data_IF_115932837828
#
_entry.id   IF_115932837828
#
_cell.length_a   1.000
_cell.length_b   1.000
_cell.length_c   1.000
_cell.angle_alpha   90.00
_cell.angle_beta   90.00
_cell.angle_gamma   90.00
#
_symmetry.space_group_name_H-M   'P 1'
#
loop_
_entity.id
_entity.type
_entity.pdbx_description
1 polymer ?
#
# COMPACT_ATOMS: atom_id res chain seq x y z
N UNK A 1 -17.75 6.87 17.21
CA UNK A 1 -16.76 5.43 16.98
C UNK A 1 -16.73 5.27 15.76
N UNK A 2 -15.11 5.25 15.16
CA UNK A 2 -15.30 4.52 14.33
C UNK A 2 -15.40 3.06 14.30
N UNK A 3 -15.83 2.00 13.54
CA UNK A 3 -15.28 0.85 13.66
C UNK A 3 -14.26 0.24 12.76
N UNK A 4 -13.34 0.37 13.98
CA UNK A 4 -11.96 -0.12 12.97
C UNK A 4 -11.53 -1.14 12.46
N UNK A 5 -12.80 -2.32 12.92
CA UNK A 5 -12.57 -3.95 13.02
C UNK A 5 -12.47 -3.54 11.28
N UNK A 6 -13.22 -2.63 10.34
CA UNK A 6 -13.21 -2.74 9.07
C UNK A 6 -12.42 -2.02 8.14
N UNK A 7 -11.11 -1.51 9.10
CA UNK A 7 -10.97 0.06 8.24
C UNK A 7 -9.83 -0.94 6.87
N UNK A 8 -9.30 -1.96 7.25
CA UNK A 8 -8.11 -3.09 6.24
C UNK A 8 -8.90 -3.50 5.25
N UNK A 9 -7.98 -3.95 4.17
CA UNK A 9 -8.62 -4.73 3.32
C UNK A 9 -8.86 -6.17 3.84
N UNK A 10 -10.01 -6.58 3.31
CA UNK A 10 -10.59 -7.91 3.67
C UNK A 10 -10.95 -8.86 2.27
N UNK A 11 -10.70 -8.33 1.28
CA UNK A 11 -10.87 -8.86 0.07
C UNK A 11 -12.58 -9.39 -0.17
N UNK A 12 -13.04 -8.14 0.17
CA UNK A 12 -14.47 -7.62 0.47
C UNK A 12 -14.91 -7.61 -0.94
N UNK A 13 -16.60 -7.15 -1.59
CA UNK A 13 -16.78 -7.01 -3.04
C UNK A 13 -15.58 -5.59 -2.87
N UNK A 14 -15.69 -5.39 -4.13
CA UNK A 14 -15.03 -3.98 -4.42
C UNK A 14 -15.74 -2.65 -3.99
N UNK A 15 -16.58 -2.76 -4.48
CA UNK A 15 -17.78 -1.53 -4.00
C UNK A 15 -17.15 -1.28 -2.13
N UNK A 16 -16.99 -1.77 -0.78
CA UNK A 16 -17.13 -2.07 -0.24
C UNK A 16 -15.51 -1.41 -0.07
N UNK A 17 -14.60 -2.23 -0.16
CA UNK A 17 -13.39 -1.83 -0.60
C UNK A 17 -13.00 -0.54 -0.51
N UNK A 18 -13.12 -0.54 -1.71
CA UNK A 18 -13.26 1.27 -1.81
C UNK A 18 -14.13 2.14 -1.18
N UNK A 19 -15.39 1.82 -0.52
CA UNK A 19 -15.95 3.10 0.54
C UNK A 19 -14.64 3.28 1.34
N UNK A 20 -14.48 1.83 1.93
CA UNK A 20 -13.98 1.53 3.52
C UNK A 20 -12.25 2.13 3.08
N UNK A 21 -11.57 2.11 1.70
CA UNK A 21 -10.69 3.29 1.50
C UNK A 21 -10.77 4.65 1.66
N UNK A 22 -11.89 5.14 1.28
CA UNK A 22 -12.03 6.33 0.82
C UNK A 22 -12.80 6.98 2.28
N UNK A 23 -13.42 6.39 3.08
CA UNK A 23 -13.35 6.65 4.81
C UNK A 23 -12.24 6.60 5.29
N UNK A 24 -11.22 5.64 5.00
CA UNK A 24 -9.95 5.65 5.74
C UNK A 24 -9.03 6.73 5.74
N UNK A 25 -9.12 6.94 4.66
CA UNK A 25 -8.22 8.21 4.08
C UNK A 25 -8.24 9.71 4.81
N UNK A 26 -10.04 9.61 5.70
CA UNK A 26 -10.09 10.95 6.40
C UNK A 26 -10.23 10.23 8.13
N UNK A 27 -9.29 9.45 8.03
CA UNK A 27 -9.28 9.16 9.65
C UNK A 27 -7.92 9.99 10.09
N UNK A 28 -8.09 10.81 10.83
CA UNK A 28 -6.87 11.30 12.06
C UNK A 28 -6.08 10.24 12.31
N UNK A 29 -4.87 10.10 11.69
CA UNK A 29 -3.90 9.11 11.40
C UNK A 29 -3.32 8.66 12.79
N UNK A 30 -3.00 9.28 13.45
CA UNK A 30 -3.19 8.78 14.98
C UNK A 30 -3.77 7.86 15.65
N UNK A 31 -5.24 8.62 15.39
CA UNK A 31 -6.41 7.54 15.88
C UNK A 31 -6.24 6.16 15.01
N UNK A 32 -6.43 6.41 13.56
CA UNK A 32 -5.82 5.29 13.07
C UNK A 32 -4.63 3.81 12.79
N UNK A 33 -3.60 4.48 13.62
CA UNK A 33 -2.50 3.82 13.97
C UNK A 33 -2.91 3.23 15.47
N UNK A 34 -3.57 3.81 16.50
CA UNK A 34 -4.08 3.04 17.26
C UNK A 34 -4.82 1.51 16.65
N UNK A 35 -5.57 1.69 15.74
CA UNK A 35 -6.26 1.04 15.51
C UNK A 35 -5.05 -0.59 15.05
N UNK A 36 -4.26 -0.08 14.39
CA UNK A 36 -2.88 -0.95 13.70
C UNK A 36 -2.11 -1.73 15.20
N UNK A 37 -1.83 -0.71 16.12
CA UNK A 37 -1.34 -1.28 16.99
C UNK A 37 -2.23 -2.46 17.49
N UNK A 38 -3.29 -2.42 17.96
CA UNK A 38 -4.39 -3.01 18.72
C UNK A 38 -4.19 -4.41 17.24
N UNK A 39 -4.30 -4.10 16.45
CA UNK A 39 -4.25 -5.42 15.37
C UNK A 39 -3.09 -6.46 15.49
N UNK A 40 -1.45 -5.80 15.61
CA UNK A 40 -0.48 -6.34 16.11
C UNK A 40 -0.49 -6.86 17.27
N UNK A 41 -0.73 -6.26 18.57
CA UNK A 41 -0.79 -7.07 19.28
C UNK A 41 -2.04 -8.63 18.54
N UNK A 42 -2.52 -8.78 18.36
CA UNK A 42 -3.33 -10.22 18.37
C UNK A 42 -2.17 -11.03 17.66
N UNK A 43 -1.36 -10.33 16.56
CA UNK A 43 -0.11 -11.31 15.89
C UNK A 43 0.98 -11.63 16.97
N UNK A 44 0.65 -11.01 18.57
CA UNK A 44 1.79 -11.57 19.32
C UNK A 44 2.99 -10.73 19.08
N UNK A 45 3.17 -9.57 18.34
CA UNK A 45 4.36 -8.36 18.10
C UNK A 45 3.92 -7.80 19.45
N UNK A 46 5.46 -7.56 19.82
CA UNK A 46 6.31 -6.78 20.85
C UNK A 46 6.78 -6.03 20.46
N UNK A 47 7.63 -4.82 21.27
CA UNK A 47 8.28 -4.10 20.42
C UNK A 47 7.23 -2.59 20.08
N UNK A 48 6.21 -2.40 20.50
CA UNK A 48 5.64 -1.21 19.09
C UNK A 48 5.81 0.27 19.59
N UNK A 49 6.94 0.37 20.78
CA UNK A 49 7.57 1.56 20.99
C UNK A 49 8.31 1.83 19.73
N UNK A 50 9.30 1.41 19.10
CA UNK A 50 10.09 1.38 17.68
C UNK A 50 8.66 2.24 17.00
N UNK A 51 7.72 1.40 16.59
CA UNK A 51 6.35 2.04 15.57
C UNK A 51 6.18 3.58 16.20
N UNK A 52 5.74 4.09 17.16
CA UNK A 52 5.66 5.44 17.93
C UNK A 52 6.88 6.04 17.45
N UNK A 53 8.27 5.94 17.74
CA UNK A 53 9.17 6.78 17.29
C UNK A 53 9.46 7.01 15.50
N UNK A 54 8.88 5.76 14.73
CA UNK A 54 8.89 5.90 13.31
C UNK A 54 8.07 6.62 12.93
N UNK A 55 6.73 6.63 13.13
CA UNK A 55 5.30 7.71 12.83
C UNK A 55 5.43 8.73 13.25
N UNK A 56 6.01 8.97 14.85
CA UNK A 56 6.53 10.77 15.21
C UNK A 56 7.31 11.00 14.21
N UNK A 57 8.19 10.48 13.55
CA UNK A 57 9.29 11.18 12.54
C UNK A 57 8.64 11.52 11.18
N UNK A 58 7.89 10.30 11.02
CA UNK A 58 7.84 10.42 9.30
C UNK A 58 6.62 11.61 9.27
N UNK A 59 5.53 11.48 10.58
CA UNK A 59 4.82 12.54 10.00
C UNK A 59 5.07 14.12 10.59
N UNK A 60 6.05 14.10 11.79
CA UNK A 60 6.62 15.71 11.59
C UNK A 60 7.29 15.74 10.55
N UNK A 61 7.31 14.74 9.50
CA UNK A 61 8.25 15.54 7.95
C UNK A 61 7.22 15.76 6.74
N UNK A 62 5.91 15.27 7.34
CA UNK A 62 4.55 15.22 6.51
C UNK A 62 3.22 16.16 6.79
N UNK A 63 4.12 17.49 7.62
CA UNK A 63 2.50 18.24 8.42
C UNK A 63 2.26 19.27 7.39
N UNK A 64 2.30 19.59 6.22
CA UNK A 64 1.78 20.28 5.34
C UNK A 64 1.16 19.55 4.00
N UNK A 65 -0.14 20.46 3.52
CA UNK A 65 -0.67 19.58 2.17
C UNK A 65 0.91 19.73 0.92
N UNK A 66 0.12 18.68 0.56
CA UNK A 66 -0.98 17.42 0.19
C UNK A 66 -0.54 16.13 0.90
N UNK A 67 -0.30 16.19 2.01
CA UNK A 67 0.60 14.82 2.62
C UNK A 67 -0.87 14.83 3.84
N UNK A 68 -1.81 15.87 4.35
CA UNK A 68 -2.40 15.04 5.51
C UNK A 68 -2.97 14.07 4.91
N UNK A 69 -3.31 13.16 6.48
CA UNK A 69 -3.41 11.48 6.42
C UNK A 69 -2.54 11.02 5.22
N UNK A 70 -1.37 11.53 4.54
CA UNK A 70 -0.75 10.71 3.80
C UNK A 70 -0.54 9.25 4.64
N UNK A 71 -0.10 9.20 6.01
CA UNK A 71 0.48 7.70 6.99
C UNK A 71 -0.92 6.96 6.65
N UNK A 72 -1.71 7.27 6.85
CA UNK A 72 -3.50 6.59 6.32
C UNK A 72 -3.05 5.41 5.25
N UNK A 73 -2.39 5.63 4.25
CA UNK A 73 -1.94 4.39 3.24
C UNK A 73 -1.09 3.72 3.65
N UNK A 74 0.23 4.20 4.46
CA UNK A 74 1.07 3.20 4.82
C UNK A 74 0.88 2.05 5.83
N UNK A 75 -0.23 2.90 6.86
CA UNK A 75 -1.13 1.94 7.74
C UNK A 75 -1.95 0.85 7.16
N UNK A 76 -2.75 1.58 6.28
CA UNK A 76 -3.51 0.21 5.05
C UNK A 76 -2.71 -1.02 4.65
N UNK A 77 -1.78 -0.22 4.17
CA UNK A 77 -0.81 -1.63 3.13
C UNK A 77 -0.15 -2.16 4.30
N UNK A 78 0.29 -1.43 5.07
CA UNK A 78 1.15 -2.68 6.18
C UNK A 78 0.25 -3.38 6.97
N UNK A 79 -0.81 -3.14 7.26
CA UNK A 79 -1.74 -4.06 7.71
C UNK A 79 -2.48 -5.07 7.11
N UNK A 80 -2.24 -5.04 5.70
CA UNK A 80 -2.61 -5.47 4.59
C UNK A 80 -1.78 -6.78 4.18
N UNK A 81 -0.53 -6.53 4.23
CA UNK A 81 0.74 -7.25 4.38
C UNK A 81 1.07 -8.17 5.49
N UNK A 82 1.15 -7.47 6.65
CA UNK A 82 1.51 -8.47 7.52
C UNK A 82 -0.11 -9.34 7.90
N UNK A 83 -1.43 -9.40 7.88
CA UNK A 83 -2.22 -10.28 8.17
C UNK A 83 -2.28 -11.57 7.15
N UNK A 84 -1.47 -11.02 5.89
CA UNK A 84 -1.20 -12.55 4.80
C UNK A 84 0.38 -12.88 5.11
N UNK A 85 0.99 -12.64 5.96
CA UNK A 85 2.25 -13.20 6.35
C UNK A 85 1.44 -14.36 7.36
N UNK A 86 2.75 -15.65 7.11
CA UNK A 86 2.37 -16.58 8.11
C UNK A 86 3.21 -16.10 9.24
N UNK A 87 4.02 -15.74 9.51
CA UNK A 87 4.70 -15.05 10.96
C UNK A 87 5.34 -13.91 10.67
N UNK A 88 4.53 -12.73 10.78
CA UNK A 88 4.75 -11.74 10.78
C UNK A 88 6.02 -11.11 11.84
N UNK A 89 6.62 -10.04 11.81
CA UNK A 89 7.83 -9.59 12.49
C UNK A 89 8.16 -8.00 12.67
N UNK A 90 8.46 -7.39 13.55
CA UNK A 90 8.23 -6.04 13.86
C UNK A 90 8.90 -5.72 12.82
N UNK A 91 10.40 -5.94 12.23
CA UNK A 91 10.55 -5.53 10.98
C UNK A 91 10.11 -5.41 9.68
N UNK A 92 8.95 -6.17 9.34
CA UNK A 92 8.07 -6.15 8.26
C UNK A 92 7.08 -5.27 8.63
N UNK A 93 6.45 -4.72 9.45
CA UNK A 93 6.00 -3.82 10.08
C UNK A 93 6.34 -2.41 9.48
N UNK A 94 8.05 -2.00 10.67
CA UNK A 94 8.78 -0.80 10.36
C UNK A 94 8.88 -0.89 8.70
N UNK A 95 9.02 -1.73 7.95
CA UNK A 95 9.41 -1.59 6.44
C UNK A 95 8.00 -0.98 5.93
N UNK A 96 6.87 -1.89 6.23
CA UNK A 96 5.87 -1.47 5.70
C UNK A 96 5.20 -0.06 6.15
N UNK A 97 5.65 0.39 7.16
CA UNK A 97 5.11 2.11 7.34
C UNK A 97 6.22 3.13 6.67
N UNK A 98 7.38 2.48 6.26
CA UNK A 98 8.24 3.54 5.57
C UNK A 98 8.47 3.26 4.32
N UNK A 99 7.58 2.38 3.74
CA UNK A 99 8.02 1.91 2.38
C UNK A 99 8.25 2.66 1.43
N UNK A 100 7.61 4.08 1.55
CA UNK A 100 7.67 5.69 0.23
C UNK A 100 9.05 6.62 1.11
N UNK A 101 9.73 6.01 1.98
CA UNK A 101 10.30 7.19 2.30
C UNK A 101 11.48 8.19 1.38
N UNK A 102 11.67 7.17 0.35
CA UNK A 102 13.12 7.40 -0.96
C UNK A 102 12.24 8.05 -1.68
N UNK A 103 10.81 7.52 -1.97
CA UNK A 103 10.08 8.26 -2.82
C UNK A 103 9.56 10.08 -2.85
N UNK A 104 9.22 10.02 -1.79
CA UNK A 104 9.26 11.17 -0.49
C UNK A 104 10.10 11.70 -0.15
N UNK A 105 12.02 11.56 -0.38
CA UNK A 105 12.82 12.35 -0.02
C UNK A 105 12.72 12.65 1.56
N UNK A 106 12.06 12.00 2.11
CA UNK A 106 12.45 12.29 3.62
C UNK A 106 12.72 10.96 4.55
N UNK A 107 13.86 9.89 4.49
CA UNK A 107 14.59 9.30 4.83
C UNK A 107 15.87 9.63 5.67
N UNK A 108 16.17 10.95 5.52
CA UNK A 108 17.23 11.52 6.16
C UNK A 108 16.73 11.85 7.39
N UNK A 109 17.43 10.96 8.58
CA UNK A 109 17.50 11.13 10.33
C UNK A 109 16.43 10.39 10.39
N UNK A 110 15.36 9.29 9.65
CA UNK A 110 15.30 8.06 9.71
C UNK A 110 15.62 6.87 10.65
N UNK A 111 15.47 6.35 11.71
CA UNK A 111 16.01 5.02 11.92
C UNK A 111 15.84 3.87 11.43
N UNK A 112 16.01 3.60 10.24
CA UNK A 112 15.70 2.56 9.23
C UNK A 112 17.47 1.30 9.55
N UNK A 113 16.65 0.18 9.71
CA UNK A 113 17.49 -0.90 9.75
C UNK A 113 18.41 -0.88 7.95
N UNK A 114 19.39 -1.52 7.57
CA UNK A 114 19.89 -1.84 6.88
C UNK A 114 19.37 -2.90 5.75
N UNK A 115 18.33 -3.48 6.06
CA UNK A 115 17.63 -4.53 5.66
C UNK A 115 16.70 -3.73 5.23
N UNK A 116 16.19 -3.09 5.71
CA UNK A 116 14.64 -2.11 5.88
C UNK A 116 15.19 -1.43 4.65
N UNK A 117 15.81 -0.71 4.69
CA UNK A 117 16.37 0.42 3.84
C UNK A 117 16.77 -0.39 2.38
N UNK A 118 17.20 -1.61 2.16
CA UNK A 118 17.76 -2.34 0.75
C UNK A 118 16.16 -2.77 0.40
N UNK A 119 15.27 -3.38 0.98
CA UNK A 119 13.95 -3.71 0.65
C UNK A 119 13.42 -2.22 -0.14
N UNK A 120 13.39 -1.10 0.84
CA UNK A 120 12.96 0.20 -0.11
C UNK A 120 13.60 0.79 -0.99
N UNK A 121 14.56 0.36 -1.05
CA UNK A 121 15.08 0.91 -2.67
C UNK A 121 14.98 0.19 -3.47
N UNK A 122 14.66 -1.39 -3.22
CA UNK A 122 14.19 -2.07 -4.24
C UNK A 122 12.89 -2.07 -4.43
N UNK A 123 11.97 -1.37 -3.94
CA UNK A 123 10.67 -1.29 -4.25
C UNK A 123 10.12 0.06 -4.81
N UNK A 124 11.71 0.75 -4.74
CA UNK A 124 11.52 2.65 -5.00
C UNK A 124 11.69 2.81 -5.93
N UNK A 125 10.39 3.12 -6.91
CA UNK A 125 10.53 3.03 -8.60
C UNK A 125 11.24 4.65 -8.85
N UNK A 126 12.27 4.51 -10.20
CA UNK A 126 12.68 6.16 -10.41
C UNK A 126 11.50 6.58 -11.33
N UNK A 127 10.87 7.70 -10.70
CA UNK A 127 9.74 8.22 -11.37
C UNK A 127 9.96 8.62 -13.12
N UNK A 128 11.35 8.89 -13.23
CA UNK A 128 11.83 9.69 -14.62
C UNK A 128 12.06 8.82 -15.56
N UNK A 129 12.02 7.28 -15.25
CA UNK A 129 11.94 6.10 -15.96
C UNK A 129 11.31 5.07 -16.20
N UNK A 130 10.02 5.60 -15.47
CA UNK A 130 8.92 4.67 -14.47
C UNK A 130 8.16 3.96 -16.20
N UNK A 131 7.98 4.93 -17.20
CA UNK A 131 6.93 4.88 -18.33
C UNK A 131 8.13 3.77 -19.68
N UNK A 132 9.24 3.85 -19.48
CA UNK A 132 10.56 3.16 -20.17
C UNK A 132 10.40 1.06 -19.84
N UNK A 133 9.41 0.98 -20.77
CA UNK A 133 9.27 -0.89 -21.02
C UNK A 133 10.39 -1.61 -19.98
N UNK A 134 11.61 -1.54 -20.45
CA UNK A 134 12.94 -2.46 -20.00
C UNK A 134 13.37 -1.82 -18.72
N UNK A 135 13.10 -0.62 -18.28
CA UNK A 135 13.59 -0.18 -17.45
C UNK A 135 12.16 -0.83 -15.81
N UNK A 136 11.20 -0.56 -16.61
CA UNK A 136 10.36 -1.23 -15.19
C UNK A 136 10.09 -3.34 -15.10
N UNK A 137 10.17 -3.24 -16.40
CA UNK A 137 10.28 -5.49 -16.51
C UNK A 137 11.54 -5.29 -15.26
N UNK A 138 12.56 -4.86 -15.87
CA UNK A 138 13.46 -5.22 -14.95
C UNK A 138 13.60 -4.66 -13.56
N UNK A 139 12.87 -3.68 -12.90
CA UNK A 139 12.52 -3.23 -11.50
C UNK A 139 11.61 -4.21 -10.70
N UNK A 140 10.86 -4.73 -11.90
CA UNK A 140 9.83 -5.60 -10.73
C UNK A 140 10.36 -6.94 -11.08
N UNK A 141 11.36 -7.39 -11.97
CA UNK A 141 11.92 -8.35 -11.76
C UNK A 141 13.26 -8.89 -10.37
N UNK A 142 13.99 -7.11 -10.23
CA UNK A 142 14.46 -7.18 -9.09
C UNK A 142 13.90 -7.76 -7.66
N UNK A 143 12.42 -7.50 -7.67
CA UNK A 143 11.29 -7.24 -6.77
C UNK A 143 11.06 -9.11 -6.64
N UNK A 144 10.31 -9.60 -7.78
CA UNK A 144 10.23 -10.58 -7.35
C UNK A 144 12.11 -11.48 -7.02
N UNK A 145 13.00 -11.14 -7.93
CA UNK A 145 14.16 -11.81 -7.37
C UNK A 145 14.50 -11.63 -5.73
N UNK A 146 14.37 -10.26 -4.94
CA UNK A 146 14.87 -10.43 -3.61
C UNK A 146 13.93 -11.30 -3.05
N UNK A 147 12.18 -11.16 -3.13
CA UNK A 147 11.46 -12.17 -2.45
C UNK A 147 10.37 -12.44 -2.95
N UNK A 148 9.47 -13.35 -3.15
CA UNK A 148 8.11 -13.63 -2.80
C UNK A 148 7.36 -12.16 -2.13
N UNK A 149 8.15 -12.33 -0.88
CA UNK A 149 6.74 -11.69 0.21
C UNK A 149 7.33 -10.18 0.13
N UNK A 150 7.98 -9.60 -0.91
CA UNK A 150 8.26 -8.09 -1.17
C UNK A 150 7.39 -8.39 -2.70
N UNK A 151 7.46 -8.77 -3.32
CA UNK A 151 6.47 -8.63 -4.12
C UNK A 151 5.02 -9.03 -3.70
N UNK A 152 4.55 -9.39 -3.15
CA UNK A 152 3.04 -9.58 -2.50
C UNK A 152 3.14 -8.30 -1.78
N UNK A 153 4.08 -7.77 -1.05
CA UNK A 153 3.68 -6.09 -0.42
C UNK A 153 3.38 -4.78 -1.41
N UNK A 154 4.65 -5.16 -3.03
CA UNK A 154 4.55 -3.93 -4.08
C UNK A 154 3.25 -4.52 -4.88
N UNK A 155 2.31 -5.75 -4.35
CA UNK A 155 1.18 -5.49 -5.17
C UNK A 155 0.09 -5.20 -4.41
N UNK A 156 0.11 -5.22 -2.71
CA UNK A 156 -0.80 -4.47 -1.93
C UNK A 156 -0.64 -3.21 -1.93
N UNK A 157 0.27 -2.34 -2.49
CA UNK A 157 0.39 -1.23 -2.45
C UNK A 157 -0.43 -0.73 -3.74
N UNK A 158 0.25 -1.61 -4.21
CA UNK A 158 -0.88 -1.26 -6.08
C UNK A 158 -2.11 -1.44 -5.77
N UNK A 159 -2.40 -2.91 -5.34
CA UNK A 159 -3.90 -2.92 -4.46
C UNK A 159 -4.64 -1.47 -3.62
N UNK A 160 -4.44 -0.96 -2.74
CA UNK A 160 -4.42 0.33 -2.60
C UNK A 160 -4.77 1.03 -3.14
N UNK A 161 -3.68 1.71 -4.06
CA UNK A 161 -3.90 2.38 -5.32
C UNK A 161 -5.03 2.12 -5.96
N UNK A 162 -5.27 1.06 -6.84
CA UNK A 162 -6.01 0.58 -7.95
C UNK A 162 -7.50 1.10 -7.14
N UNK A 163 -7.96 0.66 -6.07
CA UNK A 163 -8.88 1.23 -4.72
C UNK A 163 -9.46 2.81 -5.63
N UNK A 164 -8.48 3.49 -5.76
CA UNK A 164 -9.10 4.81 -5.76
C UNK A 164 -9.38 5.25 -7.62
N UNK A 165 -8.86 4.18 -8.39
CA UNK A 165 -8.93 4.28 -9.99
C UNK A 165 -10.12 4.66 -10.85
N UNK A 166 -11.18 4.71 -9.30
CA UNK A 166 -13.13 4.74 -10.23
C UNK A 166 -13.14 6.20 -10.27
N UNK A 167 -12.16 6.86 -9.37
CA UNK A 167 -12.22 8.82 -9.84
C UNK A 167 -11.21 9.06 -10.32
N UNK A 168 -10.39 8.23 -11.02
CA UNK A 168 -8.63 8.79 -11.87
C UNK A 168 -9.35 8.83 -13.61
N UNK A 169 -8.97 9.16 -14.44
CA UNK A 169 -8.91 9.15 -15.92
C UNK A 169 -7.08 9.03 -15.25
N UNK A 170 -7.01 7.86 -16.09
CA UNK A 170 -5.82 6.65 -15.98
C UNK A 170 -4.91 6.59 -16.92
N UNK A 171 -3.64 7.15 -17.12
CA UNK A 171 -2.83 6.49 -18.60
C UNK A 171 -2.79 4.94 -18.02
N UNK A 172 -3.10 4.55 -19.51
CA UNK A 172 -2.76 3.03 -19.56
C UNK A 172 -1.29 2.17 -19.34
N UNK A 173 -0.42 3.17 -19.11
CA UNK A 173 0.58 3.14 -18.56
C UNK A 173 0.36 2.39 -17.26
N UNK A 174 -0.69 3.23 -16.25
CA UNK A 174 -0.92 2.62 -14.49
C UNK A 174 -1.31 1.11 -14.82
N UNK A 175 -2.67 1.04 -16.07
CA UNK A 175 -2.81 -0.38 -16.13
C UNK A 175 -2.02 -1.63 -16.32
N UNK A 176 -1.05 -1.21 -17.63
CA UNK A 176 0.19 -2.35 -17.82
C UNK A 176 0.80 -2.58 -16.79
N UNK A 177 1.18 -1.64 -16.26
CA UNK A 177 2.02 -1.92 -14.55
C UNK A 177 1.18 -2.99 -14.01
N UNK A 178 -0.17 -3.21 -13.08
CA UNK A 178 -0.64 -4.54 -12.91
C UNK A 178 -0.81 -5.21 -13.80
N UNK A 179 -1.41 -5.49 -14.72
CA UNK A 179 -1.86 -6.48 -15.85
C UNK A 179 -0.54 -7.16 -16.52
N UNK A 180 0.29 -6.26 -16.88
CA UNK A 180 1.20 -7.05 -17.58
C UNK A 180 3.06 -7.26 -16.52
N UNK A 181 3.07 -6.50 -15.60
CA UNK A 181 4.14 -6.81 -14.47
C UNK A 181 3.81 -7.31 -12.94
N UNK A 182 2.48 -6.55 -12.41
CA UNK A 182 2.58 -7.15 -11.18
C UNK A 182 1.52 -8.76 -10.84
N UNK A 183 0.72 -9.15 -11.68
CA UNK A 183 -0.21 -9.66 -11.70
C UNK A 183 0.12 -11.27 -11.68
N UNK A 184 1.16 -11.13 -12.90
CA UNK A 184 1.79 -12.17 -13.82
C UNK A 184 3.20 -12.75 -13.06
N UNK A 185 3.42 -12.31 -12.26
CA UNK A 185 4.58 -12.41 -11.17
C UNK A 185 3.81 -13.27 -9.80
N UNK A 186 3.32 -12.51 -9.83
CA UNK A 186 2.56 -12.62 -8.20
C UNK A 186 1.63 -13.96 -8.05
N UNK A 187 1.00 -14.10 -9.04
CA UNK A 187 0.29 -15.65 -9.35
C UNK A 187 0.95 -16.85 -8.85
N UNK A 188 2.27 -16.77 -9.29
CA UNK A 188 3.45 -18.03 -9.06
C UNK A 188 3.88 -18.22 -7.63
N UNK A 189 2.84 -17.37 -6.69
CA UNK A 189 3.12 -17.61 -5.26
C UNK A 189 1.96 -16.65 -4.38
N UNK A 190 1.06 -16.12 -4.62
CA UNK A 190 -0.31 -15.97 -4.34
C UNK A 190 -1.29 -15.48 -4.97
N UNK A 191 -1.55 -16.79 -5.76
CA UNK A 191 -3.03 -16.63 -6.61
C UNK A 191 -4.18 -15.80 -6.63
N UNK A 192 -4.38 -15.89 -4.96
CA UNK A 192 -6.08 -15.01 -4.40
C UNK A 192 -5.63 -13.61 -4.31
N UNK A 193 -4.32 -12.90 -4.35
CA UNK A 193 -4.17 -11.61 -4.30
C UNK A 193 -4.09 -11.02 -5.62
N UNK A 194 -3.31 -12.21 -6.29
CA UNK A 194 -3.19 -11.35 -7.93
C UNK A 194 -4.74 -11.40 -8.83
N UNK A 195 -5.42 -12.79 -8.65
CA UNK A 195 -6.55 -13.24 -9.37
C UNK A 195 -7.40 -11.50 -8.58
N UNK A 196 -7.71 -11.16 -7.38
CA UNK A 196 -8.48 -10.21 -6.93
C UNK A 196 -7.81 -8.94 -7.22
N UNK A 197 -6.29 -8.34 -7.49
CA UNK A 197 -6.19 -7.53 -8.13
C UNK A 197 -6.32 -7.42 -10.02
N UNK A 198 -6.17 -8.23 -9.93
CA UNK A 198 -6.74 -8.41 -11.65
C UNK A 198 -8.18 -7.97 -12.09
N UNK A 199 -8.81 -8.63 -10.98
CA UNK A 199 -10.37 -8.25 -11.50
C UNK A 199 -10.76 -6.89 -11.12
N UNK A 200 -9.75 -6.57 -9.78
CA UNK A 200 -10.27 -5.21 -9.41
C UNK A 200 -9.73 -3.94 -10.66
N UNK A 201 -8.36 -4.02 -10.79
CA UNK A 201 -8.29 -3.32 -12.44
C UNK A 201 -9.51 -3.24 -13.31
N UNK A 202 -9.86 -4.51 -14.04
CA UNK A 202 -10.94 -4.51 -14.75
C UNK A 202 -12.02 -3.60 -14.22
N UNK A 203 -12.50 -3.68 -12.82
CA UNK A 203 -13.62 -2.85 -12.01
C UNK A 203 -13.24 -1.58 -12.39
N UNK A 204 -12.70 -1.14 -11.58
CA UNK A 204 -11.89 0.11 -11.39
C UNK A 204 -11.96 0.98 -13.08
N UNK A 205 -12.06 0.60 -14.24
CA UNK A 205 -11.49 0.93 -15.26
C UNK A 205 -12.82 0.89 -16.32
N UNK A 206 -13.97 0.34 -15.23
CA UNK A 206 -15.29 0.36 -16.18
C UNK A 206 -16.08 1.51 -16.21
N UNK A 207 -16.30 2.08 -16.74
CA UNK A 207 -16.66 3.60 -16.93
C UNK A 207 -18.55 3.67 -16.51
N UNK A 208 -19.19 2.55 -16.23
CA UNK A 208 -20.22 2.45 -15.42
C UNK A 208 -20.11 2.54 -14.05
N UNK A 209 -18.83 1.92 -13.76
CA UNK A 209 -18.32 2.06 -12.05
C UNK A 209 -18.05 3.08 -11.83
N UNK A 210 -17.02 3.51 -12.64
CA UNK A 210 -16.18 4.79 -12.10
C UNK A 210 -17.72 6.29 -12.11
N UNK A 211 -18.78 6.34 -13.21
CA UNK A 211 -19.56 6.99 -13.05
C UNK A 211 -20.22 6.63 -12.03
N UNK A 212 -20.97 5.42 -11.06
CA UNK A 212 -21.19 5.11 -9.94
C UNK A 212 -20.24 6.16 -9.22
N UNK A 213 -19.37 5.85 -8.47
CA UNK A 213 -18.54 6.60 -7.68
C UNK A 213 -18.36 8.06 -7.74
N UNK A 214 -18.25 8.81 -9.03
CA UNK A 214 -18.25 10.02 -9.34
C UNK A 214 -19.32 10.86 -9.11
N UNK A 215 -20.41 10.22 -9.08
CA UNK A 215 -22.02 10.55 -8.54
C UNK A 215 -21.96 10.92 -7.01
N UNK A 216 -21.75 9.81 -6.93
CA UNK A 216 -21.90 9.84 -5.31
C UNK A 216 -20.94 10.57 -4.30
N UNK A 217 -19.86 11.20 -4.92
CA UNK A 217 -18.55 12.13 -4.16
C UNK A 217 -18.39 13.41 -4.76
N UNK A 218 -18.78 13.59 -6.10
CA UNK A 218 -19.36 14.92 -6.37
C UNK A 218 -19.98 15.73 -6.32
N UNK A 219 -20.22 16.12 -4.17
CA UNK A 219 -20.97 16.59 -3.85
C UNK A 219 -20.09 17.91 -3.16
#
# INVERSE_FOLDING_TARGET
>A
MVDHRNSFFQFRPFDEEIEYKFHSASFDTHEYYGSLKAELLKFGLTKLDLLDELIGSIDAKLTNEPYQNYMNHPLRVTMSYVALLSKPTIEEVLFGLSHNVIELQIQDGLEISSENLKKIQTISIDRKREKDKVYRKEFYDQIEFYSPDLLLFKALDKLDNTLSWVFLDLDQYHIDVVLEEVCPRLSKYNEKVSSYLENLVYYTIDEKNKKKFRLKYDK
#
